data_IF_015940642736
#
_entry.id   IF_015940642736
#
_cell.length_a   1.000
_cell.length_b   1.000
_cell.length_c   1.000
_cell.angle_alpha   90.00
_cell.angle_beta   90.00
_cell.angle_gamma   90.00
#
_symmetry.space_group_name_H-M   'P 1'
#
loop_
_entity.id
_entity.type
_entity.pdbx_description
1 polymer ?
#
# COMPACT_ATOMS: atom_id res chain seq x y z
N UNK A 1 -15.07 -4.34 -0.80
CA UNK A 1 -15.93 -2.88 -1.42
C UNK A 1 -15.00 -2.29 -1.92
N UNK A 2 -13.77 -1.62 -1.57
CA UNK A 2 -13.25 -0.41 -2.17
C UNK A 2 -11.93 -0.65 -3.40
N UNK A 3 -11.71 -2.40 -2.68
CA UNK A 3 -10.38 -2.53 -3.70
C UNK A 3 -11.47 -3.06 -4.81
N UNK A 4 -12.75 -3.88 -4.50
CA UNK A 4 -13.41 -4.51 -6.04
C UNK A 4 -13.75 -3.43 -6.44
N UNK A 5 -14.12 -2.12 -5.94
CA UNK A 5 -14.41 -0.85 -6.89
C UNK A 5 -13.40 -0.75 -7.69
N UNK A 6 -12.44 -0.51 -7.20
CA UNK A 6 -11.45 -0.18 -8.11
C UNK A 6 -10.74 -1.10 -9.18
N UNK A 7 -10.54 -2.35 -9.00
CA UNK A 7 -10.29 -3.52 -9.81
C UNK A 7 -11.81 -3.78 -10.68
N UNK A 8 -12.79 -3.02 -10.56
CA UNK A 8 -14.36 -3.13 -11.51
C UNK A 8 -14.16 -1.74 -12.60
N UNK A 9 -13.73 -1.05 -12.25
CA UNK A 9 -13.42 0.20 -12.52
C UNK A 9 -12.17 0.36 -13.43
N UNK A 10 -11.42 -0.80 -13.70
CA UNK A 10 -10.62 -1.18 -14.84
C UNK A 10 -8.75 -1.14 -14.28
N UNK A 11 -8.84 -0.60 -12.99
CA UNK A 11 -7.93 -0.74 -12.21
C UNK A 11 -6.84 -1.42 -11.79
N UNK A 12 -5.66 -0.85 -12.04
CA UNK A 12 -4.22 -1.92 -12.32
C UNK A 12 -4.11 -2.62 -10.69
N UNK A 13 -4.53 -3.76 -10.38
CA UNK A 13 -4.36 -4.06 -9.46
C UNK A 13 -3.46 -5.65 -9.42
N UNK A 14 -2.55 -5.94 -8.08
CA UNK A 14 -2.12 -6.99 -7.80
C UNK A 14 -2.26 -7.15 -6.23
N UNK A 15 -2.77 -9.02 -6.30
CA UNK A 15 -3.23 -9.45 -5.15
C UNK A 15 -1.89 -10.10 -4.42
N UNK A 16 -1.24 -9.16 -3.47
CA UNK A 16 -0.08 -10.34 -2.36
C UNK A 16 -0.89 -11.27 -1.96
N UNK A 17 -0.30 -12.41 -1.96
CA UNK A 17 -0.92 -13.47 -1.82
C UNK A 17 -0.30 -13.88 -0.56
N UNK A 18 -0.95 -14.16 1.05
CA UNK A 18 -0.11 -14.27 2.34
C UNK A 18 0.62 -15.74 2.28
N UNK A 19 0.91 -16.38 1.31
CA UNK A 19 1.64 -17.46 1.69
C UNK A 19 2.82 -17.22 0.72
N UNK A 20 2.93 -16.55 -0.16
CA UNK A 20 4.59 -15.95 -0.53
C UNK A 20 5.50 -15.40 1.19
N UNK A 21 4.92 -15.54 2.25
CA UNK A 21 5.83 -14.96 3.37
C UNK A 21 6.39 -16.42 3.64
N UNK A 22 5.69 -17.62 3.13
CA UNK A 22 6.45 -19.16 3.53
C UNK A 22 6.70 -19.80 2.38
N UNK A 23 6.63 -19.47 1.48
CA UNK A 23 7.11 -20.35 0.04
C UNK A 23 8.13 -19.43 -0.71
N UNK A 24 8.30 -18.32 -0.35
CA UNK A 24 9.19 -17.34 -1.02
C UNK A 24 10.32 -16.01 0.10
N UNK A 25 10.99 -15.90 -0.63
CA UNK A 25 12.13 -14.93 0.11
C UNK A 25 11.41 -13.28 0.23
N UNK A 26 11.41 -12.30 1.26
CA UNK A 26 10.38 -11.18 0.58
C UNK A 26 11.19 -10.49 -0.28
N UNK A 27 13.07 -10.50 -0.81
CA UNK A 27 13.18 -10.29 -1.29
C UNK A 27 12.77 -10.24 -3.08
N UNK A 28 12.24 -11.58 -3.21
CA UNK A 28 11.83 -12.24 -4.72
C UNK A 28 10.57 -11.35 -4.82
N UNK A 29 9.60 -11.62 -3.54
CA UNK A 29 8.31 -11.21 -3.97
C UNK A 29 8.40 -9.87 -3.98
N UNK A 30 8.93 -8.65 -3.69
CA UNK A 30 9.17 -7.55 -3.63
C UNK A 30 9.57 -7.02 -5.11
N UNK A 31 10.76 -7.78 -5.59
CA UNK A 31 11.05 -7.85 -6.55
C UNK A 31 10.17 -8.06 -7.82
N UNK A 32 9.43 -9.32 -8.12
CA UNK A 32 8.31 -9.60 -8.98
C UNK A 32 7.32 -8.62 -8.74
N UNK A 33 6.89 -7.52 -7.81
CA UNK A 33 5.55 -7.06 -7.27
C UNK A 33 6.69 -5.46 -8.12
N UNK A 34 7.55 -5.01 -7.99
CA UNK A 34 8.44 -4.16 -8.38
C UNK A 34 8.06 -4.10 -10.43
N UNK A 35 8.64 -5.39 -10.38
CA UNK A 35 8.95 -5.59 -11.86
C UNK A 35 7.28 -5.61 -12.82
N UNK A 36 6.21 -6.01 -12.11
CA UNK A 36 4.99 -5.59 -12.55
C UNK A 36 4.29 -4.78 -12.54
N UNK A 37 4.77 -3.75 -11.90
CA UNK A 37 4.43 -2.02 -11.42
C UNK A 37 5.01 -0.96 -12.17
N UNK A 38 6.34 -1.45 -12.20
CA UNK A 38 7.05 -0.43 -13.29
C UNK A 38 7.06 -0.27 -14.50
N UNK A 39 6.43 -1.28 -15.51
CA UNK A 39 5.97 -0.87 -16.80
C UNK A 39 4.43 -0.21 -16.59
N UNK A 40 3.57 -0.25 -15.66
CA UNK A 40 2.18 0.08 -15.76
C UNK A 40 2.56 1.33 -14.90
N UNK A 41 3.34 1.81 -14.31
CA UNK A 41 3.19 3.32 -13.34
C UNK A 41 3.22 4.70 -14.28
N UNK A 42 3.37 4.84 -15.71
CA UNK A 42 3.39 5.98 -16.73
C UNK A 42 1.60 5.56 -16.70
N UNK A 43 1.05 4.81 -16.89
CA UNK A 43 -0.20 4.55 -17.12
C UNK A 43 -1.01 5.41 -16.31
N UNK A 44 -0.78 5.16 -15.46
CA UNK A 44 -2.11 5.48 -14.12
C UNK A 44 -1.45 4.62 -12.71
N UNK A 45 -2.49 5.12 -11.73
CA UNK A 45 -2.11 4.44 -10.25
C UNK A 45 -2.33 2.90 -10.32
N UNK A 46 -0.97 2.10 -9.61
CA UNK A 46 -1.26 0.83 -9.02
C UNK A 46 -1.76 0.33 -8.18
N UNK A 47 -2.52 -0.70 -7.88
CA UNK A 47 -3.02 -0.97 -6.41
C UNK A 47 -2.41 -2.06 -5.77
N UNK A 48 -1.73 -1.94 -4.68
CA UNK A 48 -0.98 -3.41 -4.25
C UNK A 48 -2.37 -3.68 -2.82
N UNK A 49 -2.66 -4.88 -2.78
CA UNK A 49 -3.55 -5.33 -1.91
C UNK A 49 -3.58 -6.62 -1.26
N UNK A 50 -3.49 -7.19 0.29
CA UNK A 50 -3.18 -7.96 0.43
C UNK A 50 -4.78 -8.73 0.13
N UNK A 51 -4.39 -9.97 -0.25
CA UNK A 51 -5.77 -11.10 -0.44
C UNK A 51 -6.74 -11.55 1.00
N UNK A 52 -7.78 -11.19 1.07
CA UNK A 52 -8.19 -11.37 2.58
C UNK A 52 -8.86 -13.17 2.30
N UNK A 53 -8.34 -14.08 1.59
CA UNK A 53 -8.78 -15.05 1.05
C UNK A 53 -8.73 -15.89 3.14
N UNK A 54 -10.18 -16.07 3.96
CA UNK A 54 -9.76 -16.72 5.75
C UNK A 54 -9.01 -17.93 5.39
N UNK A 55 -8.90 -18.95 4.50
CA UNK A 55 -8.28 -20.38 4.55
C UNK A 55 -6.86 -20.27 4.42
N UNK A 56 -6.43 -18.86 3.73
CA UNK A 56 -4.57 -18.65 3.00
C UNK A 56 -4.06 -18.16 4.21
N UNK A 57 -5.03 -17.08 5.21
CA UNK A 57 -4.74 -16.40 6.06
C UNK A 57 -4.19 -16.94 7.95
N UNK A 58 -5.32 -18.22 7.70
CA UNK A 58 -5.48 -18.95 8.61
C UNK A 58 -4.25 -19.98 8.69
N UNK A 59 -3.82 -20.42 7.50
CA UNK A 59 -2.78 -21.52 6.80
C UNK A 59 -1.43 -20.48 7.23
N UNK A 60 -1.50 -19.32 7.06
CA UNK A 60 0.07 -18.58 7.17
C UNK A 60 -0.15 -18.25 8.58
N UNK A 61 -0.79 -17.84 9.34
CA UNK A 61 -1.27 -17.60 10.95
C UNK A 61 -0.44 -19.30 11.56
N UNK A 62 -1.17 -20.12 11.52
CA UNK A 62 -0.93 -21.60 12.17
C UNK A 62 0.82 -21.82 11.90
N UNK A 63 1.33 -21.13 11.02
CA UNK A 63 2.71 -21.85 10.78
C UNK A 63 3.85 -20.54 11.45
N UNK A 64 3.58 -19.37 11.52
CA UNK A 64 3.81 -17.91 12.18
C UNK A 64 3.73 -17.44 13.15
N UNK A 65 2.52 -17.81 13.47
CA UNK A 65 1.24 -16.85 14.46
C UNK A 65 0.47 -16.21 13.95
N UNK A 66 0.24 -15.64 14.87
CA UNK A 66 -0.97 -14.12 14.22
C UNK A 66 -0.45 -12.52 14.35
N UNK A 67 0.23 -12.69 15.16
CA UNK A 67 1.34 -10.98 15.26
C UNK A 67 1.94 -11.54 14.21
N UNK A 68 2.81 -12.51 14.26
CA UNK A 68 4.41 -12.29 13.47
C UNK A 68 3.84 -12.27 11.98
N UNK A 69 2.31 -12.93 11.50
CA UNK A 69 1.67 -12.79 10.34
C UNK A 69 1.42 -11.50 9.61
N UNK A 70 1.07 -10.67 10.44
CA UNK A 70 0.60 -9.66 10.75
C UNK A 70 1.93 -8.72 10.09
N UNK A 71 2.62 -8.54 11.08
CA UNK A 71 3.71 -7.92 10.90
C UNK A 71 4.90 -8.01 9.68
N UNK A 72 4.80 -9.64 9.27
CA UNK A 72 5.46 -9.93 7.72
C UNK A 72 4.69 -9.07 7.06
N UNK A 73 3.79 -9.15 6.68
CA UNK A 73 2.57 -8.41 5.58
C UNK A 73 2.89 -6.90 5.58
N UNK A 74 3.08 -6.67 6.75
CA UNK A 74 3.12 -5.12 7.13
C UNK A 74 4.50 -4.87 6.40
N UNK A 75 5.56 -5.37 6.93
CA UNK A 75 7.20 -4.75 7.01
C UNK A 75 7.15 -5.18 5.47
N UNK A 76 6.70 -5.82 4.41
CA UNK A 76 6.59 -6.79 2.90
C UNK A 76 6.11 -5.28 2.17
N UNK A 77 4.62 -4.70 2.57
CA UNK A 77 4.12 -3.90 2.41
C UNK A 77 5.07 -2.22 2.30
N UNK A 78 5.19 -2.39 3.49
CA UNK A 78 6.33 -1.00 3.41
C UNK A 78 7.34 -1.17 2.73
N UNK A 79 7.73 -2.12 1.98
CA UNK A 79 9.20 -2.09 1.05
C UNK A 79 8.74 -2.00 -0.06
N UNK A 80 7.54 -2.74 -0.30
CA UNK A 80 7.01 -2.44 -2.03
C UNK A 80 6.73 -0.75 -1.75
N UNK A 81 6.49 -0.20 -0.70
CA UNK A 81 6.28 1.11 -0.84
C UNK A 81 7.24 1.70 -1.40
N UNK A 82 8.27 1.44 -0.19
CA UNK A 82 9.92 2.20 -0.58
C UNK A 82 10.14 2.14 -2.08
N UNK A 83 10.06 0.60 -2.67
CA UNK A 83 10.65 0.47 -3.75
C UNK A 83 9.93 1.27 -4.98
N UNK A 84 8.66 1.38 -4.96
CA UNK A 84 7.60 2.05 -5.83
C UNK A 84 8.13 3.35 -5.33
N UNK A 85 8.35 4.17 -4.82
CA UNK A 85 9.14 5.48 -4.07
C UNK A 85 10.13 5.42 -4.78
N UNK A 86 10.99 4.70 -5.21
CA UNK A 86 12.29 4.54 -5.65
C UNK A 86 12.35 4.49 -6.91
N UNK A 87 10.98 4.18 -7.65
CA UNK A 87 11.13 3.90 -8.76
C UNK A 87 10.58 5.18 -9.44
N UNK A 88 10.22 6.59 -8.70
CA UNK A 88 9.85 7.73 -8.91
C UNK A 88 8.17 8.15 -8.47
N UNK A 89 7.34 6.95 -7.81
CA UNK A 89 6.16 7.64 -7.56
C UNK A 89 6.24 8.42 -6.58
N UNK A 90 5.63 9.61 -7.02
CA UNK A 90 5.07 10.93 -6.17
C UNK A 90 3.98 10.93 -5.10
N UNK A 91 3.07 10.24 -5.16
CA UNK A 91 1.56 10.57 -4.43
C UNK A 91 1.46 8.24 -4.03
N UNK A 92 1.82 8.25 -3.09
CA UNK A 92 1.03 7.47 -2.07
C UNK A 92 -0.36 7.17 -0.98
N UNK A 93 -1.06 6.19 -1.85
CA UNK A 93 -1.81 6.01 -0.75
C UNK A 93 -1.74 4.88 0.13
N UNK A 94 -2.00 4.49 1.31
CA UNK A 94 -1.91 3.33 2.31
C UNK A 94 -3.14 3.02 3.38
N UNK A 95 -3.65 2.12 2.96
CA UNK A 95 -4.98 1.45 3.54
C UNK A 95 -4.36 1.15 4.77
N UNK A 96 -5.14 1.23 5.97
CA UNK A 96 -4.46 0.27 7.58
C UNK A 96 -3.72 0.71 8.14
N UNK A 97 -4.23 1.32 9.36
CA UNK A 97 -3.76 1.90 10.67
C UNK A 97 -1.86 1.24 10.61
N UNK A 98 -2.15 -0.19 11.04
CA UNK A 98 -0.51 -0.77 10.95
C UNK A 98 0.68 -0.66 10.03
N UNK A 99 -0.58 -1.05 8.74
CA UNK A 99 0.12 -0.80 7.28
C UNK A 99 0.82 1.12 7.23
N UNK A 100 -0.11 1.77 7.86
CA UNK A 100 0.36 3.04 7.83
C UNK A 100 1.79 3.33 8.30
N UNK A 101 1.67 3.01 9.63
CA UNK A 101 2.84 3.06 10.31
C UNK A 101 4.15 2.13 9.58
N UNK A 102 4.05 1.19 9.27
CA UNK A 102 4.89 0.11 8.70
C UNK A 102 5.93 1.45 7.60
N UNK A 103 5.07 1.75 6.79
CA UNK A 103 5.12 2.38 5.00
C UNK A 103 5.88 3.86 5.59
N UNK A 104 5.26 4.29 6.99
CA UNK A 104 5.68 5.51 6.98
C UNK A 104 7.50 5.81 7.88
N UNK A 105 7.41 4.50 8.49
CA UNK A 105 9.03 4.34 9.50
C UNK A 105 9.70 3.55 7.81
N UNK A 106 9.31 2.82 7.26
CA UNK A 106 10.26 2.37 6.08
C UNK A 106 10.80 3.24 5.49
N UNK A 107 9.92 4.07 4.89
CA UNK A 107 9.96 5.60 4.05
C UNK A 107 10.98 6.58 4.49
N UNK A 108 11.14 6.49 5.92
CA UNK A 108 12.48 7.39 6.66
C UNK A 108 11.82 8.97 7.11
N UNK A 109 9.72 9.00 7.45
CA UNK A 109 9.49 9.94 7.22
C UNK A 109 9.01 10.26 9.01
N UNK A 110 9.67 12.02 9.04
CA UNK A 110 9.41 11.97 10.42
C UNK A 110 8.45 13.32 10.42
N UNK A 111 8.70 13.73 9.38
CA UNK A 111 7.09 15.32 9.34
C UNK A 111 6.48 15.01 8.00
N UNK A 112 5.30 15.42 8.52
CA UNK A 112 4.38 15.34 7.48
C UNK A 112 3.50 16.75 7.34
N UNK A 113 3.05 17.53 6.39
CA UNK A 113 2.91 18.46 6.49
C UNK A 113 1.10 18.60 6.03
N UNK A 114 0.09 18.66 7.01
CA UNK A 114 -1.33 18.40 6.07
C UNK A 114 -2.02 19.12 5.00
N UNK A 115 -2.57 18.69 3.73
CA UNK A 115 -2.73 19.18 3.11
C UNK A 115 -4.19 19.25 2.79
N UNK A 116 -4.86 18.89 1.42
CA UNK A 116 -6.07 19.11 0.76
C UNK A 116 -6.69 17.55 1.32
N UNK A 117 -7.97 18.03 1.79
CA UNK A 117 -8.85 16.51 2.30
C UNK A 117 -8.97 15.84 0.92
N UNK A 118 -9.32 14.18 1.23
CA UNK A 118 -9.50 13.77 0.23
C UNK A 118 -10.87 12.97 0.39
N UNK A 119 -11.24 13.07 1.62
CA UNK A 119 -12.33 12.42 2.47
C UNK A 119 -12.78 12.81 3.67
N UNK A 120 -13.70 12.55 4.21
CA UNK A 120 -13.28 12.77 5.96
C UNK A 120 -12.43 12.62 6.60
N UNK A 121 -12.00 12.75 7.37
CA UNK A 121 -10.60 11.86 8.00
C UNK A 121 -8.95 11.82 7.26
N UNK A 122 -9.24 11.95 5.99
CA UNK A 122 -7.85 11.57 5.20
C UNK A 122 -7.68 12.88 4.00
N UNK A 123 -6.50 13.41 4.37
CA UNK A 123 -6.38 14.33 3.71
C UNK A 123 -4.59 13.42 2.73
N UNK A 124 -4.40 14.54 1.66
CA UNK A 124 -3.59 14.36 1.44
C UNK A 124 -2.51 14.88 2.60
N UNK A 125 -1.16 14.35 2.34
CA UNK A 125 -0.40 15.18 3.55
C UNK A 125 1.25 15.21 2.35
N UNK A 126 1.89 16.12 2.77
CA UNK A 126 3.27 15.98 1.77
C UNK A 126 4.45 16.09 2.82
N UNK A 127 4.87 15.02 2.70
CA UNK A 127 6.79 14.62 3.26
C UNK A 127 7.66 15.34 3.08
N UNK A 128 8.16 15.56 4.34
CA UNK A 128 8.96 16.49 4.78
C UNK A 128 10.67 16.29 5.19
N UNK A 129 11.21 16.88 4.07
CA UNK A 129 12.42 16.13 4.20
C UNK A 129 13.67 15.07 3.42
N UNK A 130 12.44 14.94 2.80
CA UNK A 130 12.62 13.70 1.42
C UNK A 130 13.26 14.24 0.90
N UNK A 131 14.62 13.53 -0.47
CA UNK A 131 15.03 13.67 -1.70
C UNK A 131 14.28 14.07 -2.84
N UNK A 132 13.16 13.16 -2.35
CA UNK A 132 12.04 13.41 -3.49
C UNK A 132 10.71 13.56 -2.99
N UNK A 133 9.74 14.55 -3.71
CA UNK A 133 8.31 14.87 -3.48
C UNK A 133 7.86 13.95 -3.45
N UNK A 134 7.22 13.53 -1.84
CA UNK A 134 6.58 12.59 -2.03
C UNK A 134 5.08 13.09 -1.31
N UNK A 135 3.85 13.11 -1.69
CA UNK A 135 2.61 13.18 -1.43
C UNK A 135 1.87 11.84 -0.67
N UNK A 136 1.43 11.43 0.31
CA UNK A 136 0.89 10.74 1.11
C UNK A 136 -0.24 10.57 1.60
N UNK A 137 -1.16 9.45 1.28
CA UNK A 137 -2.64 9.68 2.19
C UNK A 137 -2.50 8.46 3.19
N UNK A 138 -3.00 8.59 4.13
CA UNK A 138 -2.96 7.41 5.42
C UNK A 138 -4.68 7.42 5.81
N UNK A 139 -4.88 6.09 5.04
CA UNK A 139 -6.14 5.91 5.66
C UNK A 139 -6.60 4.44 6.38
N UNK A 140 -6.99 4.88 7.50
CA UNK A 140 -7.43 3.98 8.39
C UNK A 140 -8.70 2.81 7.79
N UNK A 141 -8.40 1.39 7.81
CA UNK A 141 -9.34 0.45 7.06
C UNK A 141 -10.82 1.20 6.84
N UNK A 142 -11.78 1.65 7.60
CA UNK A 142 -12.82 1.65 7.95
C UNK A 142 -13.04 3.11 7.17
N UNK A 143 -12.77 3.79 7.01
CA UNK A 143 -12.44 5.31 5.81
C UNK A 143 -12.48 5.36 4.60
N UNK A 144 -13.41 6.50 4.24
CA UNK A 144 -13.69 6.56 3.05
C UNK A 144 -14.80 6.18 2.13
N UNK A 145 -14.96 6.36 1.19
CA UNK A 145 -15.91 6.60 0.30
C UNK A 145 -15.67 5.14 -0.56
N UNK A 146 -16.64 4.16 -1.20
CA UNK A 146 -16.37 3.08 -2.26
C UNK A 146 -15.87 3.47 -3.28
N UNK A 147 -15.48 4.79 -3.84
CA UNK A 147 -14.30 5.45 -4.73
C UNK A 147 -13.33 5.90 -4.17
N UNK A 148 -12.67 5.64 -3.21
CA UNK A 148 -11.63 6.00 -2.58
C UNK A 148 -10.16 6.42 -3.52
N UNK A 149 -10.55 4.97 -3.89
CA UNK A 149 -8.80 4.74 -4.60
C UNK A 149 -8.65 5.52 -6.13
N UNK A 150 -10.37 5.68 -6.77
CA UNK A 150 -10.30 6.17 -7.85
C UNK A 150 -10.17 7.61 -7.55
N UNK A 151 -11.00 7.98 -7.03
CA UNK A 151 -10.81 9.19 -6.43
C UNK A 151 -9.79 10.73 -6.34
N UNK A 152 -9.23 9.48 -5.13
CA UNK A 152 -8.10 9.78 -4.64
C UNK A 152 -7.00 11.24 -5.25
N UNK A 153 -6.54 9.83 -6.87
CA UNK A 153 -5.76 10.39 -7.72
C UNK A 153 -6.27 11.69 -8.39
N UNK A 154 -7.77 11.97 -8.46
CA UNK A 154 -7.84 13.19 -9.07
C UNK A 154 -8.39 14.59 -8.63
N UNK A 155 -7.90 14.57 -6.87
CA UNK A 155 -7.30 15.61 -6.17
C UNK A 155 -6.36 16.75 -5.85
N UNK A 156 -5.02 15.67 -6.68
CA UNK A 156 -3.96 16.65 -6.66
C UNK A 156 -3.51 16.28 -7.89
#
# INVERSE_FOLDING_TARGET
HQVENFIHAGGMAYPLNPLALINSSDEQVVADILAWAKPLLPKGPVLIYSTANPEEVKKVQSQLGVQAAGDAIENLLATIAKGLVDLGVGQLLVAGGETSGACVKALGIDRIQIGQQIDPGVPWCYAVGLEQPLHLALKSGNFGSPHFFTNAFSKL
#
